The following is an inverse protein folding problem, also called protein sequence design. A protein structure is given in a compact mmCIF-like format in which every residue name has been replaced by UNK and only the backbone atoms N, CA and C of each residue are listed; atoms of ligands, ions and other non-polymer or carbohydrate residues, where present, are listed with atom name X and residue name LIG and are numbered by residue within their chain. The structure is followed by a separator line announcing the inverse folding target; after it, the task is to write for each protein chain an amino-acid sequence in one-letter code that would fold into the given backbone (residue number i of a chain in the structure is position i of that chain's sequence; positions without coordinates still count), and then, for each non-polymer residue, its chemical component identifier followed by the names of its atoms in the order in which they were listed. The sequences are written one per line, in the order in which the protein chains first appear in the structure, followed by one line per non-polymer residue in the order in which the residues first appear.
data_IF_712690353463
#
_entry.id   IF_712690353463
#
_cell.length_a   1.000
_cell.length_b   1.000
_cell.length_c   1.000
_cell.angle_alpha   90.00
_cell.angle_beta   90.00
_cell.angle_gamma   90.00
#
_symmetry.space_group_name_H-M   'P 1'
#
loop_
_entity.id
_entity.type
_entity.pdbx_description
1 polymer ?
#
# COMPACT_ATOMS: atom_id res chain seq x y z
N UNK A 1 -46.88 31.99 -24.36
CA UNK A 1 -46.78 31.71 -23.00
C UNK A 1 -45.60 30.43 -22.76
N UNK A 2 -44.81 30.11 -22.62
CA UNK A 2 -44.33 29.04 -22.48
C UNK A 2 -44.26 28.60 -21.34
N UNK A 3 -44.91 27.13 -21.53
CA UNK A 3 -45.26 26.39 -19.98
C UNK A 3 -44.12 25.71 -19.42
N UNK A 4 -43.54 26.59 -18.35
CA UNK A 4 -42.35 26.28 -17.48
C UNK A 4 -42.53 24.46 -17.24
N UNK A 5 -41.83 23.95 -17.51
CA UNK A 5 -41.95 22.11 -17.12
C UNK A 5 -41.24 22.69 -15.58
N UNK A 6 -41.69 22.15 -14.87
CA UNK A 6 -41.50 22.73 -12.98
C UNK A 6 -40.23 21.24 -12.93
N UNK A 7 -40.63 19.65 -13.54
CA UNK A 7 -39.67 19.28 -13.49
C UNK A 7 -38.68 19.05 -14.45
N UNK A 8 -38.19 19.83 -15.16
CA UNK A 8 -36.81 20.70 -15.66
C UNK A 8 -36.09 20.95 -14.73
N UNK A 9 -36.57 22.79 -14.01
CA UNK A 9 -36.50 23.84 -13.17
C UNK A 9 -35.35 22.95 -12.44
N UNK A 10 -36.45 22.04 -12.02
CA UNK A 10 -35.51 21.10 -10.45
C UNK A 10 -34.20 20.03 -10.79
N UNK A 11 -34.31 19.62 -12.43
CA UNK A 11 -32.98 18.95 -12.69
C UNK A 11 -32.25 19.55 -12.75
N UNK A 12 -32.52 20.76 -13.01
CA UNK A 12 -31.00 21.78 -13.22
C UNK A 12 -30.72 22.60 -12.35
N UNK A 13 -31.86 23.12 -11.23
CA UNK A 13 -31.25 23.39 -9.83
C UNK A 13 -30.08 22.32 -9.45
N UNK A 14 -30.69 21.55 -9.24
CA UNK A 14 -29.99 20.10 -8.74
C UNK A 14 -28.89 19.83 -9.43
N UNK A 15 -28.42 19.67 -10.81
CA UNK A 15 -27.00 19.33 -11.34
C UNK A 15 -26.26 21.02 -11.60
N UNK A 16 -26.88 22.06 -11.29
CA UNK A 16 -25.86 23.31 -10.52
C UNK A 16 -25.52 22.97 -9.33
N UNK A 17 -25.97 22.68 -8.22
CA UNK A 17 -25.46 22.56 -6.91
C UNK A 17 -24.63 21.26 -6.63
N UNK A 18 -24.89 20.32 -7.66
CA UNK A 18 -23.84 19.47 -7.92
C UNK A 18 -22.13 19.39 -8.25
N UNK A 19 -22.74 20.64 -8.99
CA UNK A 19 -21.06 21.28 -9.56
C UNK A 19 -20.86 21.99 -9.02
N UNK A 20 -21.42 23.08 -8.40
CA UNK A 20 -20.88 24.11 -6.60
C UNK A 20 -19.64 23.17 -5.84
N UNK A 21 -20.84 22.00 -5.30
CA UNK A 21 -20.45 20.97 -4.61
C UNK A 21 -18.92 20.27 -4.54
N UNK A 22 -18.78 20.22 -6.13
CA UNK A 22 -17.59 19.21 -6.78
C UNK A 22 -16.58 20.16 -7.19
N UNK A 23 -16.97 21.73 -7.04
CA UNK A 23 -15.76 22.84 -7.03
C UNK A 23 -15.58 22.89 -5.51
N UNK A 24 -16.05 23.36 -4.54
CA UNK A 24 -15.26 22.41 -3.30
C UNK A 24 -14.88 21.31 -2.87
N UNK A 25 -15.33 20.63 -3.34
CA UNK A 25 -14.55 19.27 -3.06
C UNK A 25 -13.07 19.09 -3.77
N UNK A 26 -13.08 19.57 -5.10
CA UNK A 26 -11.72 19.36 -6.07
C UNK A 26 -10.59 20.31 -5.09
N UNK A 27 -11.54 22.01 -4.60
CA UNK A 27 -10.47 23.07 -3.84
C UNK A 27 -10.07 22.63 -2.65
N UNK A 28 -10.66 21.55 -1.83
CA UNK A 28 -10.70 20.94 -0.67
C UNK A 28 -9.53 19.61 -0.70
N UNK A 29 -9.33 19.01 -1.48
CA UNK A 29 -8.63 18.16 -2.51
C UNK A 29 -7.10 18.69 -2.08
N UNK A 30 -7.19 19.70 -3.10
CA UNK A 30 -5.91 20.59 -3.33
C UNK A 30 -4.79 21.06 -2.21
N UNK A 31 -5.85 21.06 -1.05
CA UNK A 31 -5.34 21.60 0.39
C UNK A 31 -5.24 20.51 1.30
N UNK A 32 -5.64 19.34 1.15
CA UNK A 32 -5.56 18.16 1.61
C UNK A 32 -3.80 17.56 0.75
N UNK A 33 -4.25 17.62 -0.54
CA UNK A 33 -2.79 17.38 -0.96
C UNK A 33 -1.85 18.10 -0.78
N UNK A 34 -1.54 19.43 -0.87
CA UNK A 34 -0.49 20.37 -0.34
C UNK A 34 -0.02 19.92 0.85
N UNK A 35 -1.11 19.83 2.40
CA UNK A 35 -0.65 19.47 3.33
C UNK A 35 0.00 18.20 3.04
N UNK A 36 -0.24 17.15 2.62
CA UNK A 36 0.23 15.75 2.93
C UNK A 36 1.78 16.15 2.20
N UNK A 37 2.06 16.23 1.07
CA UNK A 37 3.50 17.13 0.29
C UNK A 37 3.89 18.09 1.43
N UNK A 38 3.67 18.73 2.07
CA UNK A 38 4.30 19.29 3.46
C UNK A 38 5.00 18.53 4.34
N UNK A 39 4.29 17.67 4.68
CA UNK A 39 4.29 17.01 5.79
C UNK A 39 5.54 15.50 5.58
N UNK A 40 4.73 14.84 4.30
CA UNK A 40 5.89 13.67 3.47
C UNK A 40 7.31 14.59 3.12
N UNK A 41 7.59 15.92 2.88
CA UNK A 41 8.94 16.87 2.58
C UNK A 41 9.49 16.97 3.93
N UNK A 42 8.81 17.05 5.02
CA UNK A 42 9.67 17.49 6.23
C UNK A 42 9.63 16.08 6.83
N UNK A 43 9.41 15.22 6.92
CA UNK A 43 9.42 13.94 7.73
C UNK A 43 10.75 13.04 7.00
N UNK A 44 10.44 13.32 5.74
CA UNK A 44 11.88 12.57 5.03
C UNK A 44 13.50 13.24 5.44
N UNK A 45 13.48 13.79 6.04
CA UNK A 45 14.46 15.27 6.27
C UNK A 45 15.01 14.62 7.57
N UNK A 46 13.53 13.97 8.90
CA UNK A 46 13.77 13.62 10.21
C UNK A 46 13.89 12.51 10.39
N UNK A 47 13.04 11.39 9.26
CA UNK A 47 13.07 10.07 9.46
C UNK A 47 11.68 9.83 10.65
N UNK A 48 11.08 11.10 10.90
CA UNK A 48 9.55 10.78 11.56
C UNK A 48 8.22 9.93 10.87
N UNK A 49 8.01 8.28 11.50
CA UNK A 49 7.13 7.66 10.83
C UNK A 49 5.74 7.83 11.38
N UNK A 50 5.29 8.50 12.10
CA UNK A 50 4.30 9.68 12.87
C UNK A 50 3.80 10.82 11.75
N UNK A 51 4.30 11.12 10.99
CA UNK A 51 4.40 12.08 9.94
C UNK A 51 4.05 11.94 8.58
N UNK A 52 4.82 10.74 8.71
CA UNK A 52 4.92 9.65 7.13
C UNK A 52 3.18 8.90 7.15
N UNK A 53 2.73 8.56 8.38
CA UNK A 53 1.36 8.23 8.20
C UNK A 53 -0.03 8.87 8.12
N UNK A 54 0.62 9.95 8.63
CA UNK A 54 -0.23 11.36 8.84
C UNK A 54 -0.64 12.12 6.91
N UNK A 55 0.90 12.07 6.40
CA UNK A 55 0.69 12.65 5.24
C UNK A 55 -0.17 11.47 4.06
N UNK A 56 0.25 9.74 4.22
CA UNK A 56 -0.51 9.31 3.57
C UNK A 56 -2.29 9.47 3.76
N UNK A 57 -2.16 9.38 5.01
CA UNK A 57 -3.93 9.82 5.57
C UNK A 57 -4.24 11.16 4.39
N UNK A 58 -4.05 11.88 4.79
CA UNK A 58 -3.73 13.28 3.72
C UNK A 58 -4.23 12.91 2.51
N UNK A 59 -2.70 12.07 1.81
CA UNK A 59 -3.48 11.85 0.47
C UNK A 59 -4.69 11.05 0.06
N UNK A 60 -4.66 9.82 0.90
CA UNK A 60 -5.81 9.02 0.83
C UNK A 60 -7.43 10.45 0.76
N UNK A 61 -7.49 11.47 1.87
CA UNK A 61 -8.45 12.47 1.65
C UNK A 61 -8.51 13.08 0.52
N UNK A 62 -7.24 13.47 0.17
CA UNK A 62 -7.28 14.19 -1.23
C UNK A 62 -8.13 13.07 -2.57
N UNK A 63 -7.61 11.84 -2.41
CA UNK A 63 -8.10 11.13 -3.44
C UNK A 63 -9.54 10.52 -3.71
N UNK A 64 -9.84 10.65 -2.39
CA UNK A 64 -11.76 10.52 -1.95
C UNK A 64 -12.07 11.61 -2.70
N UNK A 65 -11.91 12.65 -1.75
CA UNK A 65 -12.28 13.93 -2.49
C UNK A 65 -12.34 14.40 -4.36
N UNK A 66 -11.66 14.29 -4.70
CA UNK A 66 -10.81 14.19 -6.27
C UNK A 66 -12.01 13.38 -7.04
N UNK A 67 -12.18 11.95 -6.00
CA UNK A 67 -13.16 10.45 -6.90
C UNK A 67 -14.34 11.51 -7.21
N UNK A 68 -14.48 12.16 -5.24
CA UNK A 68 -16.44 12.52 -5.15
C UNK A 68 -16.60 14.08 -6.47
N UNK A 69 -15.47 14.54 -6.60
CA UNK A 69 -15.64 15.98 -7.35
C UNK A 69 -15.55 15.28 -9.08
N UNK A 70 -14.62 14.24 -9.86
CA UNK A 70 -15.06 13.72 -10.48
C UNK A 70 -16.20 13.30 -10.90
N UNK A 71 -16.85 12.55 -9.97
CA UNK A 71 -18.30 11.76 -10.12
C UNK A 71 -19.29 12.83 -10.24
N UNK A 72 -19.24 13.79 -9.87
CA UNK A 72 -20.27 15.21 -9.70
C UNK A 72 -19.78 15.84 -11.11
N UNK A 73 -18.81 15.99 -11.95
CA UNK A 73 -18.78 16.80 -13.10
C UNK A 73 -18.90 15.67 -14.01
N UNK A 74 -18.60 14.32 -14.06
CA UNK A 74 -19.15 13.51 -15.20
C UNK A 74 -21.20 13.63 -15.45
N UNK A 75 -21.91 14.23 -14.52
CA UNK A 75 -23.05 13.96 -14.84
C UNK A 75 -23.46 15.19 -15.75
N UNK A 76 -22.43 16.12 -16.31
CA UNK A 76 -22.25 17.93 -16.96
C UNK A 76 -21.32 17.11 -17.81
N UNK A 77 -21.87 17.57 -19.60
CA UNK A 77 -20.91 17.35 -20.77
C UNK A 77 -19.81 18.34 -20.78
N UNK A 78 -20.16 19.55 -20.25
CA UNK A 78 -19.49 20.55 -20.10
C UNK A 78 -18.33 20.36 -19.39
N UNK A 79 -18.33 19.48 -18.34
CA UNK A 79 -17.62 19.16 -17.09
C UNK A 79 -16.73 17.94 -17.47
N UNK A 80 -16.45 17.59 -18.99
CA UNK A 80 -15.77 16.16 -19.25
C UNK A 80 -13.96 16.78 -18.43
N UNK A 81 -13.76 17.78 -19.37
CA UNK A 81 -12.35 18.19 -18.96
C UNK A 81 -12.09 17.90 -17.37
N UNK A 82 -12.66 19.02 -16.71
CA UNK A 82 -12.94 19.15 -15.07
C UNK A 82 -13.16 17.03 -14.00
N UNK A 83 -13.68 16.45 -15.08
CA UNK A 83 -13.73 15.16 -14.58
C UNK A 83 -12.49 14.57 -14.67
N UNK A 84 -12.19 14.62 -16.18
CA UNK A 84 -10.46 13.78 -16.12
C UNK A 84 -9.51 14.46 -15.71
N UNK A 85 -9.28 15.47 -15.41
CA UNK A 85 -8.47 16.19 -14.46
C UNK A 85 -8.60 15.49 -12.95
N UNK A 86 -9.89 15.50 -12.58
CA UNK A 86 -9.91 14.88 -11.16
C UNK A 86 -9.65 13.62 -10.90
N UNK A 87 -10.01 12.68 -12.18
CA UNK A 87 -9.12 11.28 -11.62
C UNK A 87 -7.78 11.25 -12.12
N UNK A 88 -7.59 12.15 -12.89
CA UNK A 88 -5.91 12.18 -12.79
C UNK A 88 -5.60 12.89 -11.70
N UNK A 89 -5.88 13.65 -10.64
CA UNK A 89 -5.58 14.08 -9.72
C UNK A 89 -5.45 12.91 -8.77
N UNK A 90 -6.80 11.73 -8.40
CA UNK A 90 -6.83 10.90 -7.51
C UNK A 90 -6.13 9.86 -7.63
N UNK A 91 -5.86 9.30 -9.20
CA UNK A 91 -4.32 8.68 -9.54
C UNK A 91 -3.30 8.75 -8.99
N UNK A 92 -2.81 9.99 -9.09
CA UNK A 92 -1.35 10.57 -8.97
C UNK A 92 -1.57 10.69 -7.33
N UNK A 93 -2.62 11.06 -6.54
CA UNK A 93 -2.68 10.96 -4.84
C UNK A 93 -2.87 9.24 -4.24
N UNK A 94 -3.11 8.95 -4.73
CA UNK A 94 -3.12 6.81 -4.73
C UNK A 94 -1.89 6.50 -4.80
N UNK A 95 -1.50 7.17 -5.98
CA UNK A 95 -0.11 6.31 -6.02
C UNK A 95 1.11 7.14 -5.19
N UNK A 96 1.32 8.43 -4.54
CA UNK A 96 1.87 8.57 -3.67
C UNK A 96 1.68 7.85 -2.18
N UNK A 97 -0.09 7.52 -1.34
CA UNK A 97 -0.01 6.82 -0.58
C UNK A 97 0.92 5.23 -0.69
N UNK A 98 0.99 4.33 -2.18
CA UNK A 98 1.52 3.34 -2.45
C UNK A 98 2.84 3.74 -2.25
N UNK A 99 3.53 4.39 -2.90
CA UNK A 99 4.89 4.75 -2.68
C UNK A 99 5.77 5.30 -1.20
N UNK A 100 4.62 6.03 -0.69
CA UNK A 100 5.19 6.54 0.52
C UNK A 100 5.48 5.49 1.27
N UNK A 101 4.54 4.04 1.05
CA UNK A 101 4.88 2.46 2.05
C UNK A 101 5.82 1.78 1.55
N UNK A 102 6.21 2.13 0.05
CA UNK A 102 7.11 1.27 -0.50
C UNK A 102 8.42 1.32 -0.17
N UNK A 103 8.90 2.92 0.15
CA UNK A 103 10.23 2.85 1.11
C UNK A 103 10.46 2.12 2.40
N UNK A 104 9.20 1.95 3.33
CA UNK A 104 9.08 1.31 4.14
C UNK A 104 8.96 -0.46 3.66
N UNK A 105 8.18 -1.24 3.22
CA UNK A 105 8.29 -2.31 2.42
C UNK A 105 9.63 -2.78 1.78
N UNK A 106 10.67 -2.06 1.54
CA UNK A 106 11.45 -2.58 1.14
C UNK A 106 12.79 -3.04 2.15
N UNK A 107 12.85 -2.24 3.26
CA UNK A 107 13.54 -1.96 4.26
C UNK A 107 12.66 -3.57 5.04
N UNK A 108 11.06 -3.56 4.75
CA UNK A 108 10.50 -5.05 5.46
C UNK A 108 11.48 -5.95 4.80
N UNK A 109 11.32 -6.15 3.54
CA UNK A 109 11.84 -7.14 2.69
C UNK A 109 12.92 -7.39 2.92
N UNK A 110 13.71 -6.42 2.39
CA UNK A 110 15.21 -6.77 3.24
C UNK A 110 15.44 -7.47 4.21
N UNK A 111 14.71 -6.79 5.37
CA UNK A 111 14.69 -7.79 6.83
C UNK A 111 14.11 -9.54 6.67
N UNK A 112 12.99 -9.25 6.04
CA UNK A 112 12.27 -10.36 6.02
C UNK A 112 13.69 -11.37 4.73
N UNK A 113 14.06 -11.06 4.18
CA UNK A 113 14.83 -11.59 2.96
C UNK A 113 15.96 -11.89 3.96
N UNK A 114 16.85 -11.09 4.47
CA UNK A 114 18.00 -11.79 5.19
C UNK A 114 17.92 -12.59 5.94
N UNK A 115 16.51 -12.70 6.75
CA UNK A 115 16.16 -13.49 7.79
C UNK A 115 15.87 -14.86 7.77
N UNK A 116 15.28 -15.01 5.86
CA UNK A 116 15.48 -16.28 5.23
C UNK A 116 16.55 -16.98 4.78
N UNK A 117 17.62 -15.71 4.63
CA UNK A 117 18.76 -16.32 4.24
C UNK A 117 19.79 -16.87 5.24
N UNK A 118 19.19 -16.52 6.94
CA UNK A 118 19.96 -17.02 7.65
C UNK A 118 18.97 -18.38 8.92
N UNK A 119 18.12 -18.64 7.39
CA UNK A 119 17.15 -19.76 7.64
C UNK A 119 18.28 -21.20 7.44
N UNK A 120 19.10 -21.60 6.73
CA UNK A 120 19.77 -22.58 6.49
C UNK A 120 21.09 -22.72 5.06
N UNK A 121 22.23 -23.05 5.08
CA UNK A 121 22.67 -24.39 6.08
C UNK A 121 24.22 -23.86 7.28
N UNK A 122 24.04 -24.44 7.99
CA UNK A 122 25.14 -24.87 9.00
C UNK A 122 25.34 -26.02 7.59
N UNK A 123 26.23 -25.90 7.66
CA UNK A 123 27.66 -27.05 6.95
C UNK A 123 27.40 -28.42 6.92
N UNK A 124 26.80 -28.79 5.16
CA UNK A 124 26.40 -29.67 4.86
C UNK A 124 28.29 -30.75 5.18
N UNK A 125 27.88 -32.05 5.90
CA UNK A 125 29.29 -33.12 6.10
C UNK A 125 29.79 -33.28 4.52
N UNK A 126 30.71 -32.68 4.33
CA UNK A 126 31.63 -33.05 3.26
C UNK A 126 31.61 -35.05 3.16
N UNK A 127 30.53 -34.91 1.57
CA UNK A 127 31.09 -36.32 1.36
C UNK A 127 32.19 -36.68 1.07
N UNK A 128 33.41 -36.79 1.51
CA UNK A 128 34.58 -37.63 0.97
C UNK A 128 34.29 -39.04 0.49
N UNK A 129 33.86 -39.24 -0.63
CA UNK A 129 33.80 -40.56 -1.14
C UNK A 129 35.50 -41.43 -0.65
N UNK A 130 35.76 -42.09 0.19
CA UNK A 130 36.93 -43.06 0.20
C UNK A 130 35.77 -44.39 0.39
N UNK A 131 36.71 -45.01 -0.91
CA UNK A 131 35.93 -46.77 -1.07
C UNK A 131 36.03 -47.67 0.39
N UNK A 132 35.13 -48.08 0.64
CA UNK A 132 34.98 -50.14 0.85
C UNK A 132 35.98 -49.72 2.63
N UNK A 133 35.27 -50.36 3.43
CA UNK A 133 35.32 -51.74 4.53
C UNK A 133 34.00 -51.42 5.29
N UNK A 134 33.43 -52.74 5.28
CA UNK A 134 32.42 -53.40 6.11
C UNK A 134 32.63 -52.93 7.73
N UNK A 135 31.59 -52.22 8.52
CA UNK A 135 31.36 -53.29 9.65
C UNK A 135 29.97 -52.58 10.60
N UNK A 136 29.62 -53.80 10.61
CA UNK A 136 28.13 -53.71 11.13
C UNK A 136 28.17 -53.28 12.45
N UNK A 137 26.68 -52.48 12.83
CA UNK A 137 26.51 -52.21 14.17
C UNK A 137 26.39 -51.32 14.90
N UNK A 138 25.97 -50.27 14.81
CA UNK A 138 24.88 -49.44 16.36
C UNK A 138 23.86 -48.97 15.80
N UNK A 139 22.69 -49.25 16.66
CA UNK A 139 21.14 -48.54 17.03
C UNK A 139 21.67 -46.99 16.92
N UNK A 140 20.49 -46.06 16.73
CA UNK A 140 20.47 -45.12 17.32
C UNK A 140 20.50 -43.54 16.42
N UNK A 141 19.92 -43.04 15.78
CA UNK A 141 19.16 -41.64 16.30
C UNK A 141 18.87 -41.49 14.27
N UNK A 142 17.23 -41.76 14.35
CA UNK A 142 16.08 -41.15 13.56
C UNK A 142 16.06 -39.48 14.59
N UNK A 143 17.06 -38.59 13.96
CA UNK A 143 16.34 -37.25 14.26
C UNK A 143 16.20 -36.77 12.71
N UNK A 144 14.95 -36.24 12.45
CA UNK A 144 13.97 -35.62 11.60
C UNK A 144 14.88 -34.40 11.32
N UNK A 145 15.59 -34.43 9.97
CA UNK A 145 16.19 -32.76 9.79
C UNK A 145 14.84 -32.07 8.94
N UNK A 146 13.40 -32.55 9.07
CA UNK A 146 12.54 -31.89 8.53
C UNK A 146 11.65 -31.47 9.81
N UNK A 147 11.96 -31.60 10.96
CA UNK A 147 11.16 -31.06 12.15
C UNK A 147 11.66 -30.42 12.53
N UNK A 148 13.26 -30.10 12.58
CA UNK A 148 14.30 -28.58 12.84
C UNK A 148 14.15 -27.82 11.80
N UNK A 149 14.00 -28.21 10.40
CA UNK A 149 14.00 -26.92 9.71
C UNK A 149 12.34 -26.44 9.42
N UNK A 150 11.20 -27.07 9.78
CA UNK A 150 9.95 -26.87 10.09
C UNK A 150 10.11 -25.68 11.19
N UNK A 151 10.31 -26.12 12.21
CA UNK A 151 10.51 -25.59 13.26
C UNK A 151 10.68 -23.95 13.57
N UNK A 152 12.00 -24.08 12.63
CA UNK A 152 13.04 -23.41 11.99
C UNK A 152 12.28 -21.88 11.36
N UNK A 153 11.67 -22.27 10.54
CA UNK A 153 10.67 -21.70 9.39
C UNK A 153 9.47 -21.08 10.21
N UNK A 154 9.18 -21.62 11.13
CA UNK A 154 7.40 -21.68 11.98
C UNK A 154 8.20 -20.37 13.02
N UNK A 155 9.70 -20.57 14.05
CA UNK A 155 9.90 -19.67 14.49
C UNK A 155 10.44 -18.66 14.14
N UNK A 156 10.55 -18.17 12.80
CA UNK A 156 10.77 -17.14 11.87
C UNK A 156 9.72 -16.12 11.26
N UNK A 157 8.46 -17.22 10.69
CA UNK A 157 7.34 -16.50 10.62
C UNK A 157 6.72 -15.94 11.98
N UNK A 158 6.70 -16.81 12.92
CA UNK A 158 6.24 -16.11 14.23
C UNK A 158 6.78 -14.64 14.19
N UNK A 159 7.77 -14.50 14.13
CA UNK A 159 8.64 -13.84 14.80
C UNK A 159 8.59 -12.55 13.87
N UNK A 160 8.51 -12.44 12.21
CA UNK A 160 8.30 -11.61 11.52
C UNK A 160 6.81 -11.25 11.12
N UNK A 161 6.19 -11.96 11.81
CA UNK A 161 4.47 -12.07 11.46
C UNK A 161 4.20 -10.72 11.98
N UNK A 162 4.80 -9.64 12.32
CA UNK A 162 4.38 -7.90 12.09
C UNK A 162 4.88 -7.29 10.78
N UNK A 163 6.19 -7.58 10.00
CA UNK A 163 6.55 -7.22 9.03
C UNK A 163 5.60 -7.69 8.00
N UNK A 164 5.56 -9.24 8.29
CA UNK A 164 4.37 -9.52 6.78
C UNK A 164 3.23 -9.05 6.66
N UNK A 165 2.62 -8.65 7.73
CA UNK A 165 1.50 -8.24 7.56
C UNK A 165 1.30 -6.80 7.19
N UNK A 166 2.59 -6.01 7.45
CA UNK A 166 2.63 -4.29 7.21
C UNK A 166 2.58 -4.53 5.89
N UNK A 167 3.52 -5.77 5.32
CA UNK A 167 3.84 -5.71 3.70
C UNK A 167 2.52 -5.88 2.92
N UNK A 168 1.22 -6.88 3.79
CA UNK A 168 0.47 -7.64 2.86
C UNK A 168 -0.90 -6.57 3.24
N UNK A 169 -0.74 -5.49 4.02
CA UNK A 169 -1.72 -4.38 4.12
C UNK A 169 -1.54 -3.31 3.60
N UNK A 170 -1.83 -3.45 1.67
CA UNK A 170 -1.86 -1.99 0.95
C UNK A 170 -2.81 -1.54 1.19
#
# INVERSE_FOLDING_TARGET
MISSNPGLYHLLQNIGSELERAGFYFQAALRFFKGAFLLESYSIQIARHREITDSMFLYKKAALLWESAANDYEKCNEMMTAAALAYKCMEVAFMRVVFSKAIHVEKDRRELQMGLQNIHPGESPSSSSGSDVDSLYNQGMLDTGVGSRMRGYHAFVVRNRPNIERVLNV
#
